data_IF_128009041887
#
_entry.id   IF_128009041887
#
_cell.length_a   1.000
_cell.length_b   1.000
_cell.length_c   1.000
_cell.angle_alpha   90.00
_cell.angle_beta   90.00
_cell.angle_gamma   90.00
#
_symmetry.space_group_name_H-M   'P 1'
#
loop_
_entity.id
_entity.type
_entity.pdbx_description
1 polymer ?
#
# COMPACT_ATOMS: atom_id res chain seq x y z
N UNK A 1 16.81 -53.60 7.78
CA UNK A 1 17.68 -51.99 7.34
C UNK A 1 15.90 -51.10 8.16
N UNK A 2 16.71 -51.01 9.34
CA UNK A 2 15.39 -49.69 9.93
C UNK A 2 15.70 -48.47 9.68
N UNK A 3 15.02 -47.60 9.01
CA UNK A 3 15.28 -46.23 9.12
C UNK A 3 14.95 -45.48 10.52
N UNK A 4 15.91 -44.89 11.25
CA UNK A 4 15.85 -44.06 12.44
C UNK A 4 15.67 -42.82 11.75
N UNK A 5 14.28 -42.63 11.73
CA UNK A 5 13.46 -41.06 11.32
C UNK A 5 13.86 -40.42 12.95
N UNK A 6 14.96 -39.56 12.86
CA UNK A 6 15.00 -38.53 14.34
C UNK A 6 13.98 -37.38 13.89
N UNK A 7 13.10 -37.19 14.89
CA UNK A 7 12.18 -35.90 14.53
C UNK A 7 12.99 -34.69 15.66
N UNK A 8 12.99 -34.02 14.99
CA UNK A 8 13.66 -32.54 15.34
C UNK A 8 12.44 -31.91 16.17
N UNK A 9 12.68 -31.98 17.62
CA UNK A 9 11.78 -31.59 18.77
C UNK A 9 11.99 -30.32 18.65
N UNK A 10 10.75 -29.39 18.29
CA UNK A 10 11.11 -27.49 18.05
C UNK A 10 11.11 -27.13 19.53
N UNK A 11 11.96 -26.69 19.99
CA UNK A 11 12.43 -26.37 21.45
C UNK A 11 11.32 -25.01 21.79
N UNK A 12 10.29 -25.03 22.07
CA UNK A 12 9.60 -23.84 22.69
C UNK A 12 10.35 -22.79 23.41
N UNK A 13 11.01 -21.53 23.26
CA UNK A 13 11.46 -21.09 23.94
C UNK A 13 10.43 -20.34 24.59
N UNK A 14 10.21 -20.55 26.28
CA UNK A 14 9.16 -19.52 26.74
C UNK A 14 9.41 -18.17 27.05
N UNK A 15 9.37 -17.17 26.20
CA UNK A 15 9.48 -16.02 26.38
C UNK A 15 9.14 -15.06 27.09
N UNK A 16 9.58 -15.07 28.66
CA UNK A 16 8.97 -14.28 29.43
C UNK A 16 8.78 -13.09 29.35
N UNK A 17 6.92 -12.67 29.00
CA UNK A 17 6.16 -11.58 28.50
C UNK A 17 6.95 -10.41 30.28
N UNK A 18 6.39 -9.14 30.05
CA UNK A 18 6.15 -7.55 31.07
C UNK A 18 5.16 -8.22 31.64
N UNK A 19 4.77 -8.00 32.75
CA UNK A 19 3.42 -7.57 33.18
C UNK A 19 2.68 -6.42 33.20
N UNK A 20 1.97 -5.57 32.88
CA UNK A 20 1.55 -4.38 32.46
C UNK A 20 0.34 -3.92 32.92
N UNK A 21 0.74 -2.92 34.06
CA UNK A 21 0.04 -2.01 34.83
C UNK A 21 0.04 -0.55 34.17
N UNK A 22 -1.28 -0.66 34.00
CA UNK A 22 -1.89 0.38 33.42
C UNK A 22 -2.43 1.60 34.57
N UNK A 23 -1.84 2.76 35.02
CA UNK A 23 -2.12 3.50 36.18
C UNK A 23 -2.37 4.97 35.57
N UNK A 24 -3.44 5.15 35.76
CA UNK A 24 -4.09 6.85 34.98
C UNK A 24 -3.40 6.91 33.70
N UNK A 25 -2.38 8.12 33.98
CA UNK A 25 -1.73 8.91 32.69
C UNK A 25 -1.04 7.54 32.43
N UNK A 26 -0.16 6.87 32.84
CA UNK A 26 1.24 6.12 32.66
C UNK A 26 0.94 4.61 32.53
N UNK A 27 1.96 3.97 31.79
CA UNK A 27 1.85 2.41 31.36
C UNK A 27 3.24 1.85 32.08
N UNK A 28 3.30 0.99 32.89
CA UNK A 28 4.60 0.32 33.61
C UNK A 28 4.24 -1.17 32.51
N UNK A 29 5.62 -1.11 32.01
CA UNK A 29 6.39 -2.51 31.40
C UNK A 29 7.10 -3.10 32.70
N UNK A 30 6.49 -3.99 33.37
CA UNK A 30 6.80 -4.78 34.41
C UNK A 30 8.00 -5.98 33.55
N UNK A 31 9.31 -5.91 33.29
CA UNK A 31 9.64 -6.89 32.51
C UNK A 31 9.96 -7.99 33.16
N UNK A 32 9.51 -9.31 33.03
CA UNK A 32 9.33 -10.60 33.87
C UNK A 32 10.93 -10.72 32.91
N UNK A 33 11.79 -11.70 34.03
CA UNK A 33 13.09 -12.47 33.64
C UNK A 33 14.25 -12.13 34.11
N UNK A 34 14.16 -11.39 35.31
CA UNK A 34 15.33 -11.25 36.47
C UNK A 34 17.16 -10.64 35.74
N UNK A 35 16.81 -10.18 34.08
CA UNK A 35 17.88 -9.93 33.88
C UNK A 35 19.38 -8.51 34.05
N UNK A 36 20.40 -8.61 34.28
CA UNK A 36 21.05 -7.62 34.66
C UNK A 36 21.70 -7.11 33.14
N UNK A 37 21.39 -5.56 33.48
CA UNK A 37 21.90 -4.69 32.37
C UNK A 37 23.53 -4.79 32.70
N UNK A 38 24.50 -4.52 31.77
CA UNK A 38 25.76 -4.28 31.96
C UNK A 38 25.89 -2.98 32.26
N UNK A 39 26.89 -2.22 33.36
CA UNK A 39 26.96 -0.44 33.05
C UNK A 39 28.27 -0.72 32.23
N UNK A 40 28.46 -1.39 31.45
CA UNK A 40 29.20 -0.78 30.15
C UNK A 40 29.15 0.04 28.89
N UNK A 41 28.01 0.96 29.44
CA UNK A 41 27.21 1.38 28.16
C UNK A 41 27.15 1.45 27.02
N UNK A 42 26.98 -0.18 26.79
CA UNK A 42 26.29 -0.53 25.81
C UNK A 42 24.40 -1.01 25.65
N UNK A 43 24.06 -0.41 24.27
CA UNK A 43 22.78 -1.14 24.24
C UNK A 43 22.03 -2.32 24.66
N UNK A 44 21.38 -2.57 25.41
CA UNK A 44 20.51 -3.81 25.83
C UNK A 44 19.13 -3.76 24.90
N UNK A 45 18.91 -4.71 24.40
CA UNK A 45 17.30 -5.47 23.91
C UNK A 45 16.95 -6.16 24.96
N UNK A 46 15.35 -5.40 25.19
CA UNK A 46 14.61 -6.35 26.42
C UNK A 46 13.17 -6.90 25.32
N UNK A 47 13.10 -8.07 25.83
CA UNK A 47 11.76 -8.35 24.42
C UNK A 47 10.72 -8.12 25.96
N UNK A 48 9.70 -7.17 25.78
CA UNK A 48 8.35 -7.05 26.76
C UNK A 48 7.65 -7.61 26.32
N UNK A 49 6.89 -8.12 25.26
CA UNK A 49 5.71 -8.91 25.20
C UNK A 49 6.15 -9.95 23.53
N UNK A 50 5.60 -10.97 23.43
CA UNK A 50 4.96 -11.41 21.79
C UNK A 50 3.31 -11.87 21.94
N UNK A 51 3.26 -11.51 21.18
CA UNK A 51 1.60 -11.42 20.69
C UNK A 51 1.02 -11.26 18.97
N UNK A 52 0.48 -12.45 18.95
CA UNK A 52 -0.45 -12.54 17.57
C UNK A 52 -1.34 -11.93 17.68
N UNK A 53 -1.48 -11.02 16.42
CA UNK A 53 -2.79 -10.29 15.95
C UNK A 53 -3.37 -11.00 14.73
N UNK A 54 -4.42 -10.24 14.30
CA UNK A 54 -5.59 -10.96 12.78
C UNK A 54 -4.74 -9.73 12.25
N UNK A 55 -4.30 -9.76 11.01
CA UNK A 55 -3.49 -8.97 9.76
C UNK A 55 -4.43 -9.05 8.62
N UNK A 56 -4.48 -8.10 8.20
CA UNK A 56 -5.42 -8.06 6.84
C UNK A 56 -4.33 -7.65 5.48
N UNK A 57 -3.98 -8.28 4.71
CA UNK A 57 -3.44 -8.25 3.81
C UNK A 57 -3.88 -7.38 2.37
N UNK A 58 -3.29 -6.97 1.95
CA UNK A 58 -4.28 -6.09 0.79
C UNK A 58 -2.58 -5.50 -0.12
N UNK A 59 -2.75 -5.53 -1.52
CA UNK A 59 -1.90 -4.68 -2.24
C UNK A 59 -2.20 -3.49 -2.84
N UNK A 60 -1.21 -2.91 -3.03
CA UNK A 60 -1.36 -1.20 -3.42
C UNK A 60 -0.80 -0.81 -4.43
N UNK A 61 -0.83 -0.35 -5.81
CA UNK A 61 -0.34 0.01 -6.60
C UNK A 61 -0.73 1.46 -7.33
N UNK A 62 0.75 2.16 -7.40
CA UNK A 62 0.40 3.49 -8.03
C UNK A 62 1.36 3.61 -9.41
N UNK A 63 0.65 3.02 -10.79
CA UNK A 63 1.61 2.96 -11.77
C UNK A 63 2.19 3.72 -12.40
N UNK A 64 1.47 5.21 -12.23
CA UNK A 64 2.19 6.47 -12.48
C UNK A 64 3.49 6.94 -12.20
N UNK A 65 3.50 6.45 -10.57
CA UNK A 65 4.66 6.88 -10.29
C UNK A 65 5.99 5.49 -10.31
N UNK A 66 5.51 4.66 -9.79
CA UNK A 66 5.97 3.27 -10.16
C UNK A 66 5.40 1.75 -10.80
N UNK A 67 5.74 0.78 -11.55
CA UNK A 67 4.98 -0.23 -12.34
C UNK A 67 5.43 -1.50 -10.68
N UNK A 68 5.05 -1.30 -9.47
CA UNK A 68 5.19 -2.55 -8.78
C UNK A 68 3.80 -2.26 -7.93
N UNK A 69 3.73 -3.06 -7.23
CA UNK A 69 2.58 -4.05 -6.37
C UNK A 69 3.02 -3.94 -5.43
N UNK A 70 2.82 -3.04 -4.20
CA UNK A 70 3.14 -3.00 -2.87
C UNK A 70 2.07 -4.17 -1.87
N UNK A 71 2.68 -4.81 -1.14
CA UNK A 71 2.16 -5.42 -0.20
C UNK A 71 2.13 -4.31 1.17
N UNK A 72 0.76 -4.89 2.03
CA UNK A 72 0.42 -3.70 2.42
C UNK A 72 -0.09 -4.50 3.94
N UNK A 73 -0.03 -4.67 5.37
CA UNK A 73 -0.51 -5.16 6.44
C UNK A 73 -1.56 -4.51 7.17
N UNK A 74 -2.81 -4.08 7.52
CA UNK A 74 -3.40 -3.40 8.06
C UNK A 74 -3.84 -4.29 9.49
N UNK A 75 -3.01 -3.91 10.66
CA UNK A 75 -3.12 -4.56 12.07
C UNK A 75 -4.20 -3.45 12.62
N UNK A 76 -4.98 -4.05 13.59
CA UNK A 76 -5.68 -3.06 14.91
C UNK A 76 -4.76 -3.71 15.77
N UNK A 77 -4.44 -2.56 16.93
CA UNK A 77 -3.89 -3.10 17.95
C UNK A 77 -5.42 -3.30 19.25
N UNK A 78 -5.23 -4.78 19.11
CA UNK A 78 -6.20 -5.43 19.93
C UNK A 78 -5.85 -6.17 21.26
N UNK A 79 -4.81 -5.27 21.64
CA UNK A 79 -4.32 -5.56 23.43
C UNK A 79 -4.81 -3.73 24.14
N UNK A 80 -4.79 -4.47 25.87
CA UNK A 80 -5.31 -3.13 26.78
C UNK A 80 -4.61 -2.18 26.48
N UNK A 81 -3.36 -2.27 25.77
CA UNK A 81 -2.09 -1.23 26.16
C UNK A 81 -2.07 -0.21 24.87
N UNK A 82 -0.93 0.69 25.07
CA UNK A 82 -0.61 1.18 23.95
C UNK A 82 1.06 0.37 23.20
N UNK A 83 0.68 0.28 22.02
CA UNK A 83 2.15 0.10 21.16
C UNK A 83 3.24 0.98 21.24
N UNK A 84 4.33 1.18 21.80
CA UNK A 84 5.00 2.43 22.26
C UNK A 84 5.99 2.86 20.91
N UNK A 85 5.75 4.02 20.74
CA UNK A 85 6.63 4.74 19.28
C UNK A 85 8.00 4.20 19.38
N UNK A 86 8.90 3.99 17.75
CA UNK A 86 9.61 2.77 17.88
C UNK A 86 10.14 2.50 16.66
N UNK A 87 11.82 2.17 16.21
CA UNK A 87 11.86 1.26 15.07
C UNK A 87 11.68 0.20 15.12
N UNK A 88 11.02 -0.54 14.02
CA UNK A 88 10.40 -1.93 14.14
C UNK A 88 11.39 -2.24 12.89
N UNK A 89 11.32 -3.73 13.09
CA UNK A 89 11.98 -4.30 11.86
C UNK A 89 10.41 -5.52 11.69
N UNK A 90 10.44 -5.46 9.69
CA UNK A 90 9.41 -6.08 9.41
C UNK A 90 10.48 -6.95 8.78
N UNK A 91 9.51 -8.58 8.99
CA UNK A 91 10.05 -9.62 8.21
C UNK A 91 8.69 -10.54 7.79
N UNK A 92 8.99 -11.06 6.37
CA UNK A 92 7.66 -11.80 6.43
C UNK A 92 8.20 -13.32 5.62
N UNK A 93 7.54 -14.34 6.21
CA UNK A 93 7.98 -15.53 5.56
C UNK A 93 9.69 -15.75 6.35
N UNK A 94 9.61 -15.62 7.04
CA UNK A 94 10.65 -15.52 8.11
C UNK A 94 12.48 -14.78 7.31
N UNK A 95 11.78 -13.82 6.51
CA UNK A 95 13.03 -13.11 5.77
C UNK A 95 12.73 -11.25 6.02
N UNK A 96 13.61 -11.41 6.34
CA UNK A 96 14.01 -9.26 6.60
C UNK A 96 13.70 -8.29 5.31
N UNK A 97 12.18 -8.09 5.25
CA UNK A 97 12.03 -6.72 4.25
C UNK A 97 12.41 -5.76 4.68
N UNK A 98 11.89 -4.85 5.31
CA UNK A 98 11.74 -3.68 5.66
C UNK A 98 12.44 -3.06 7.04
N UNK A 99 13.02 -1.94 7.32
CA UNK A 99 12.88 -1.62 8.64
C UNK A 99 11.76 -0.34 8.41
N UNK A 100 10.91 0.15 9.51
CA UNK A 100 9.97 1.18 9.62
C UNK A 100 10.27 1.77 11.21
N UNK A 101 9.21 2.94 11.11
CA UNK A 101 9.15 3.45 12.66
C UNK A 101 7.41 3.67 13.26
N UNK A 102 6.77 3.13 13.86
CA UNK A 102 5.92 3.51 14.37
C UNK A 102 5.47 4.79 15.11
N UNK A 103 4.31 5.20 15.10
CA UNK A 103 4.31 6.49 16.31
C UNK A 103 3.46 5.46 17.54
N UNK A 104 3.17 6.55 18.72
CA UNK A 104 2.29 5.64 19.52
C UNK A 104 0.77 4.86 19.01
N UNK A 105 0.48 3.92 19.04
CA UNK A 105 -0.49 3.37 18.18
C UNK A 105 -1.40 2.58 19.98
N UNK A 106 -2.52 3.51 19.87
CA UNK A 106 -3.38 3.35 21.04
C UNK A 106 -4.33 1.84 21.17
N UNK A 107 -5.35 1.24 22.14
CA UNK A 107 -5.79 0.27 21.94
C UNK A 107 -6.81 0.26 21.09
N UNK A 108 -7.55 -0.45 20.21
CA UNK A 108 -8.54 -0.50 18.68
C UNK A 108 -8.01 0.63 17.73
N UNK A 109 -6.69 1.31 17.81
CA UNK A 109 -6.09 1.64 16.85
C UNK A 109 -5.25 0.98 15.78
N UNK A 110 -5.70 1.49 14.50
CA UNK A 110 -5.39 0.86 13.16
C UNK A 110 -4.00 1.28 12.68
N UNK A 111 -2.86 0.80 12.34
CA UNK A 111 -1.59 0.59 11.87
C UNK A 111 -1.95 -0.13 10.30
N UNK A 112 -1.03 0.47 9.23
CA UNK A 112 -0.81 -0.22 8.08
C UNK A 112 0.84 -0.15 8.17
N UNK A 113 1.50 -1.38 7.76
CA UNK A 113 2.46 -1.97 7.60
C UNK A 113 3.57 -1.86 6.30
N UNK A 114 3.97 -1.55 5.59
CA UNK A 114 4.53 -1.50 4.47
C UNK A 114 5.24 -3.03 4.22
N UNK A 115 5.14 -4.00 3.52
CA UNK A 115 5.71 -5.12 3.46
C UNK A 115 6.61 -5.20 2.55
N UNK A 116 6.69 -4.66 1.46
CA UNK A 116 7.85 -4.11 0.64
C UNK A 116 6.77 -4.21 -1.02
N UNK A 117 7.81 -4.40 -2.07
CA UNK A 117 7.44 -5.16 -3.42
C UNK A 117 7.14 -6.42 -3.70
N UNK A 118 5.64 -6.79 -4.60
CA UNK A 118 6.17 -8.14 -4.65
C UNK A 118 5.99 -8.65 -6.36
N UNK A 119 7.13 -8.75 -6.73
CA UNK A 119 6.93 -9.13 -8.36
C UNK A 119 6.42 -10.04 -8.42
N UNK A 120 5.30 -11.13 -8.00
CA UNK A 120 4.45 -11.59 -8.35
C UNK A 120 3.53 -11.06 -9.11
N UNK A 121 3.13 -9.93 -8.34
CA UNK A 121 1.70 -9.24 -9.15
C UNK A 121 2.98 -7.99 -10.35
N UNK A 122 2.54 -8.65 -11.24
CA UNK A 122 3.20 -7.67 -12.37
C UNK A 122 2.02 -6.88 -12.55
N UNK A 123 2.67 -5.17 -12.94
CA UNK A 123 1.81 -3.73 -12.98
C UNK A 123 2.97 -3.33 -14.27
N UNK A 124 1.78 -2.98 -14.75
CA UNK A 124 1.95 -2.40 -16.40
C UNK A 124 1.32 -1.11 -16.79
N UNK A 125 1.93 0.15 -16.55
CA UNK A 125 1.15 1.13 -17.23
C UNK A 125 1.92 1.94 -18.49
N UNK A 126 0.92 1.65 -19.50
CA UNK A 126 1.27 1.36 -21.22
C UNK A 126 0.70 2.73 -21.55
N UNK A 127 1.83 3.84 -22.04
CA UNK A 127 0.69 4.52 -22.80
C UNK A 127 0.45 4.14 -24.62
N UNK A 128 -0.77 4.00 -24.52
CA UNK A 128 -1.06 4.26 -26.14
C UNK A 128 -1.05 4.39 -27.64
N UNK A 129 -1.36 5.78 -27.34
CA UNK A 129 -1.41 6.89 -28.01
C UNK A 129 -2.00 8.20 -27.88
N UNK A 130 -1.73 9.31 -28.41
CA UNK A 130 -2.50 10.85 -28.30
C UNK A 130 -2.72 11.02 -29.52
N UNK A 131 -4.45 11.53 -29.58
CA UNK A 131 -4.62 12.38 -30.93
C UNK A 131 -4.90 13.46 -30.65
N UNK A 132 -4.44 14.21 -31.62
CA UNK A 132 -4.42 15.86 -31.69
C UNK A 132 -5.12 16.54 -32.64
N UNK A 133 -6.05 17.45 -32.05
CA UNK A 133 -6.67 17.88 -33.45
C UNK A 133 -7.14 19.49 -33.06
N UNK A 134 -7.24 20.40 -33.80
CA UNK A 134 -7.57 21.81 -34.07
C UNK A 134 -8.65 21.81 -34.55
N UNK A 135 -9.78 22.58 -33.69
CA UNK A 135 -10.99 22.65 -33.13
C UNK A 135 -11.43 24.47 -33.84
N UNK A 136 -11.99 24.74 -34.91
CA UNK A 136 -13.02 25.67 -35.23
C UNK A 136 -11.76 26.55 -35.86
N UNK A 137 -12.88 27.71 -36.60
CA UNK A 137 -12.48 29.16 -37.54
C UNK A 137 -12.18 30.52 -36.20
N UNK A 138 -13.14 30.58 -35.38
CA UNK A 138 -13.42 31.74 -34.92
C UNK A 138 -12.69 32.07 -33.51
N UNK A 139 -12.54 30.61 -32.66
CA UNK A 139 -11.42 30.66 -31.60
C UNK A 139 -11.14 29.20 -31.47
N UNK A 140 -10.18 29.32 -32.43
CA UNK A 140 -9.07 28.06 -32.78
C UNK A 140 -8.76 27.56 -31.15
N UNK A 141 -9.21 26.48 -30.87
CA UNK A 141 -8.78 25.15 -29.55
C UNK A 141 -7.84 24.18 -29.80
N UNK A 142 -6.88 23.88 -29.42
CA UNK A 142 -6.25 22.42 -29.64
C UNK A 142 -6.71 21.65 -28.91
N UNK A 143 -7.21 20.59 -29.47
CA UNK A 143 -7.79 19.32 -28.34
C UNK A 143 -6.91 17.96 -28.56
N UNK A 144 -6.30 17.77 -27.00
CA UNK A 144 -5.50 16.61 -27.14
C UNK A 144 -5.80 15.82 -26.23
N UNK A 145 -6.44 14.42 -26.81
CA UNK A 145 -6.19 13.10 -26.25
C UNK A 145 -5.33 11.96 -25.77
N UNK A 146 -5.02 11.85 -24.57
CA UNK A 146 -3.95 10.91 -24.16
C UNK A 146 -4.90 9.69 -23.93
N UNK A 147 -4.38 8.11 -24.29
CA UNK A 147 -4.88 7.04 -24.00
C UNK A 147 -3.63 6.40 -23.34
N UNK A 148 -3.90 5.76 -22.40
CA UNK A 148 -3.23 4.71 -21.80
C UNK A 148 -4.09 3.42 -21.10
N UNK A 149 -2.94 2.47 -20.81
CA UNK A 149 -4.04 1.31 -20.52
C UNK A 149 -3.11 0.68 -19.05
N UNK A 150 -3.26 0.48 -18.11
CA UNK A 150 -3.12 -0.05 -16.72
C UNK A 150 -3.62 -1.93 -17.10
N UNK A 151 -2.42 -2.20 -17.14
CA UNK A 151 -2.76 -3.85 -16.95
C UNK A 151 -2.06 -4.54 -15.66
N UNK A 152 -3.02 -5.34 -14.76
CA UNK A 152 -2.36 -6.05 -13.31
C UNK A 152 -2.40 -7.35 -14.08
N UNK A 153 -2.15 -8.17 -13.10
CA UNK A 153 -1.36 -9.87 -14.04
C UNK A 153 -1.22 -10.10 -12.29
N UNK A 154 -2.01 -11.20 -11.85
CA UNK A 154 -2.04 -12.34 -10.80
C UNK A 154 -1.03 -13.41 -10.84
N UNK A 155 0.76 -13.26 -10.94
CA UNK A 155 1.07 -14.77 -11.35
C UNK A 155 1.38 -15.17 -9.82
N UNK A 156 1.12 -15.07 -8.83
CA UNK A 156 0.81 -15.85 -7.29
C UNK A 156 0.03 -16.69 -7.73
N UNK A 157 0.42 -17.34 -7.19
CA UNK A 157 -1.03 -19.13 -6.99
C UNK A 157 -1.89 -18.91 -6.14
N UNK A 158 -2.65 -17.88 -5.64
CA UNK A 158 -3.55 -17.51 -4.56
C UNK A 158 -4.19 -16.24 -5.43
N UNK A 159 -5.49 -16.54 -5.20
CA UNK A 159 -6.08 -15.01 -5.47
C UNK A 159 -5.67 -13.78 -4.46
N UNK A 160 -5.91 -12.78 -4.75
CA UNK A 160 -5.15 -11.77 -4.55
C UNK A 160 -6.47 -10.16 -4.27
N UNK A 161 -6.63 -8.98 -3.13
CA UNK A 161 -7.06 -8.73 -3.19
C UNK A 161 -6.37 -7.06 -3.57
N UNK A 162 -6.21 -6.37 -4.66
CA UNK A 162 -5.43 -5.11 -4.86
C UNK A 162 -6.49 -3.87 -4.88
N UNK A 163 -5.35 -2.62 -4.68
CA UNK A 163 -6.18 -1.51 -4.94
C UNK A 163 -5.06 -0.85 -6.19
N UNK A 164 -5.45 -0.19 -6.95
CA UNK A 164 -4.91 0.55 -7.87
C UNK A 164 -5.39 2.20 -7.84
N UNK A 165 -4.18 2.74 -7.71
CA UNK A 165 -4.69 4.72 -7.59
C UNK A 165 -3.80 5.35 -9.17
N UNK A 166 -4.48 6.33 -9.47
CA UNK A 166 -4.34 6.96 -10.45
C UNK A 166 -4.55 8.15 -10.37
N UNK A 167 -4.91 9.01 -10.99
CA UNK A 167 -5.12 10.74 -11.55
C UNK A 167 -5.62 11.05 -12.44
N UNK A 168 -6.65 11.81 -12.70
CA UNK A 168 -6.55 12.98 -13.91
C UNK A 168 -6.07 13.88 -13.82
N UNK A 169 -5.40 14.68 -14.75
CA UNK A 169 -4.71 16.11 -14.44
C UNK A 169 -5.81 16.79 -14.23
N UNK A 170 -5.29 18.07 -13.55
CA UNK A 170 -6.00 18.89 -12.52
C UNK A 170 -5.54 20.38 -13.51
N UNK A 171 -6.49 20.97 -13.73
CA UNK A 171 -6.07 22.82 -14.32
C UNK A 171 -6.20 23.49 -13.46
N UNK A 172 -5.27 24.20 -13.16
CA UNK A 172 -5.58 25.85 -12.36
C UNK A 172 -6.11 26.85 -13.06
N UNK A 173 -5.66 26.68 -14.49
CA UNK A 173 -6.26 27.63 -15.47
C UNK A 173 -7.04 27.60 -16.39
N UNK A 174 -7.70 28.70 -16.28
CA UNK A 174 -9.54 28.95 -16.43
C UNK A 174 -9.61 28.51 -18.32
N UNK A 175 -8.45 28.81 -18.80
CA UNK A 175 -8.55 28.34 -20.21
C UNK A 175 -8.54 27.26 -20.73
N UNK A 176 -7.64 26.20 -19.62
CA UNK A 176 -6.81 24.94 -20.08
C UNK A 176 -8.41 24.16 -19.16
N UNK A 177 -9.07 23.16 -20.07
CA UNK A 177 -10.33 22.41 -19.64
C UNK A 177 -9.48 20.76 -19.64
N UNK A 178 -10.00 19.90 -18.73
CA UNK A 178 -9.65 18.53 -18.75
C UNK A 178 -11.10 17.61 -18.94
N UNK A 179 -10.82 16.80 -19.34
CA UNK A 179 -12.18 16.11 -19.47
C UNK A 179 -11.82 14.27 -19.66
N UNK A 180 -12.27 13.99 -18.18
CA UNK A 180 -12.04 12.78 -17.86
C UNK A 180 -12.99 11.77 -19.35
N UNK A 181 -12.27 10.63 -19.88
CA UNK A 181 -12.97 9.92 -21.21
C UNK A 181 -12.93 8.15 -20.14
N UNK A 182 -12.00 7.87 -19.50
CA UNK A 182 -12.20 6.67 -19.15
C UNK A 182 -11.01 6.61 -18.05
N UNK A 183 -11.55 6.08 -17.28
CA UNK A 183 -12.69 5.11 -16.71
C UNK A 183 -13.96 6.12 -16.34
N UNK A 184 -15.17 5.78 -16.46
CA UNK A 184 -16.13 6.22 -16.05
C UNK A 184 -16.68 5.26 -14.92
N UNK A 185 -17.40 6.08 -13.93
CA UNK A 185 -17.73 5.58 -12.81
C UNK A 185 -19.51 5.76 -12.72
N UNK A 186 -19.99 4.46 -13.01
CA UNK A 186 -21.66 4.72 -13.05
C UNK A 186 -22.22 4.69 -11.63
N UNK A 187 -23.74 4.73 -11.70
CA UNK A 187 -24.24 4.38 -10.73
C UNK A 187 -24.06 2.83 -10.09
N UNK A 188 -23.73 2.88 -8.93
CA UNK A 188 -23.42 1.08 -8.44
C UNK A 188 -22.36 0.46 -8.95
N UNK A 189 -21.45 0.90 -9.20
CA UNK A 189 -19.89 0.40 -9.25
C UNK A 189 -19.21 0.41 -8.24
N UNK A 190 -18.90 -0.58 -7.34
CA UNK A 190 -18.28 -0.34 -5.85
C UNK A 190 -16.72 -1.08 -6.02
N UNK A 191 -16.43 -0.94 -7.15
CA UNK A 191 -14.87 -1.46 -7.68
C UNK A 191 -14.48 -0.57 -7.98
N UNK A 192 -14.70 0.59 -8.34
CA UNK A 192 -14.22 1.89 -8.78
C UNK A 192 -14.72 3.24 -8.24
N UNK A 193 -13.81 3.99 -7.78
CA UNK A 193 -14.50 5.51 -7.04
C UNK A 193 -13.33 6.75 -7.77
N UNK A 194 -14.22 7.66 -7.99
CA UNK A 194 -13.18 8.82 -8.27
C UNK A 194 -13.86 9.93 -7.06
N UNK A 195 -12.49 10.32 -6.38
CA UNK A 195 -13.09 11.59 -5.67
C UNK A 195 -12.96 13.07 -6.00
N UNK A 196 -13.13 13.90 -5.24
CA UNK A 196 -13.12 15.34 -5.82
C UNK A 196 -11.97 16.23 -6.44
N UNK A 197 -10.70 15.10 -5.48
CA UNK A 197 -9.58 15.47 -6.28
C UNK A 197 -8.94 15.49 -7.50
N UNK A 198 -10.04 14.38 -8.25
CA UNK A 198 -9.64 13.46 -9.49
C UNK A 198 -8.79 12.16 -9.30
N UNK A 199 -8.79 11.68 -8.05
CA UNK A 199 -8.25 10.44 -8.01
C UNK A 199 -9.30 9.42 -8.36
N UNK A 200 -8.71 8.06 -8.96
CA UNK A 200 -8.93 7.25 -9.20
C UNK A 200 -9.04 6.21 -7.98
N UNK A 201 -9.22 5.60 -7.65
CA UNK A 201 -9.40 4.17 -7.26
C UNK A 201 -10.10 3.31 -7.58
N UNK A 202 -9.30 1.74 -8.21
CA UNK A 202 -9.88 1.06 -8.91
C UNK A 202 -9.87 0.01 -7.47
N UNK A 203 -10.76 -1.00 -7.12
CA UNK A 203 -10.57 -1.96 -5.73
C UNK A 203 -11.22 -3.16 -6.41
N UNK A 204 -10.58 -4.03 -6.76
CA UNK A 204 -10.94 -5.57 -7.31
C UNK A 204 -10.34 -6.84 -6.51
N UNK A 205 -10.62 -7.81 -6.56
CA UNK A 205 -10.29 -9.35 -6.45
C UNK A 205 -9.47 -9.96 -7.68
N UNK A 206 -8.18 -10.27 -7.92
CA UNK A 206 -8.16 -11.29 -8.92
C UNK A 206 -7.28 -12.46 -8.40
N UNK A 207 -8.09 -13.20 -8.83
CA UNK A 207 -8.24 -14.78 -9.39
C UNK A 207 -6.33 -15.10 -9.58
N UNK A 208 -5.88 -16.62 -9.09
CA UNK A 208 -4.33 -16.81 -9.40
C UNK A 208 -4.30 -16.93 -11.20
N UNK A 209 -3.31 -16.13 -11.51
CA UNK A 209 -3.17 -16.28 -13.04
C UNK A 209 -4.14 -14.95 -13.99
N UNK A 210 -5.01 -14.39 -13.08
CA UNK A 210 -5.92 -13.42 -13.74
C UNK A 210 -4.90 -12.35 -14.14
N UNK A 211 -5.72 -11.73 -15.48
CA UNK A 211 -5.39 -10.35 -15.83
C UNK A 211 -6.30 -9.54 -16.05
N UNK A 212 -6.09 -8.47 -15.68
CA UNK A 212 -7.17 -6.99 -15.82
C UNK A 212 -6.37 -5.81 -16.45
N UNK A 213 -7.14 -5.27 -17.38
CA UNK A 213 -6.84 -4.05 -17.94
C UNK A 213 -7.88 -3.02 -17.51
N UNK A 214 -7.34 -1.73 -17.67
CA UNK A 214 -7.84 -0.90 -16.41
C UNK A 214 -7.51 0.57 -17.43
N UNK A 215 -8.72 0.96 -18.16
CA UNK A 215 -8.72 1.89 -19.41
C UNK A 215 -8.40 3.39 -18.61
N UNK A 216 -7.26 4.20 -18.85
CA UNK A 216 -7.49 5.43 -18.39
C UNK A 216 -6.91 6.18 -19.34
N UNK A 217 -7.97 7.59 -19.80
CA UNK A 217 -7.72 8.36 -21.33
C UNK A 217 -8.47 9.35 -20.54
N UNK A 218 -8.13 11.04 -21.32
CA UNK A 218 -8.32 12.29 -20.73
C UNK A 218 -8.39 13.18 -21.95
N UNK A 219 -9.20 14.11 -22.28
CA UNK A 219 -8.81 15.30 -23.61
C UNK A 219 -8.43 16.28 -22.38
N UNK A 220 -7.37 17.26 -23.37
CA UNK A 220 -7.45 18.38 -22.83
C UNK A 220 -7.28 19.08 -23.86
N UNK A 221 -7.99 20.22 -23.25
CA UNK A 221 -8.58 21.60 -24.66
C UNK A 221 -8.05 23.24 -24.10
N UNK A 222 -7.30 23.46 -24.65
CA UNK A 222 -6.55 24.87 -24.59
C UNK A 222 -6.17 25.26 -25.73
N UNK A 223 -5.58 27.10 -25.61
CA UNK A 223 -5.40 28.12 -27.01
C UNK A 223 -4.58 27.62 -27.54
N UNK A 224 -4.28 28.25 -28.50
CA UNK A 224 -3.25 27.66 -29.60
C UNK A 224 -1.63 28.69 -28.86
N UNK A 225 -0.33 27.85 -28.82
CA UNK A 225 0.35 28.92 -28.26
C UNK A 225 0.89 28.15 -26.83
N UNK A 226 -0.29 27.97 -26.15
CA UNK A 226 -0.15 27.25 -24.26
C UNK A 226 0.79 26.38 -24.45
N UNK A 227 2.19 26.48 -23.56
CA UNK A 227 3.00 25.23 -23.20
C UNK A 227 2.30 24.56 -21.95
N UNK A 228 1.97 23.69 -22.20
CA UNK A 228 1.13 22.33 -20.87
C UNK A 228 2.80 21.84 -20.43
N UNK A 229 2.93 22.35 -19.45
CA UNK A 229 3.74 21.59 -18.33
C UNK A 229 3.55 20.34 -17.73
N UNK A 230 4.28 19.48 -17.22
CA UNK A 230 3.68 18.28 -16.46
C UNK A 230 3.07 17.38 -17.42
N UNK A 231 3.10 17.05 -19.01
CA UNK A 231 3.11 16.14 -19.91
C UNK A 231 3.95 15.34 -20.47
#
# INVERSE_FOLDING_TARGET
MSAASGSIEKEEIEVSQAEIETAGASVVFAVAGGGNINGDNSDTRVSLMHQELPVNFQYAAVPKITEFAFLTASITNKTDFPFLPGKVNIFLDGSFVSNSSFSLIMPDQEMNVSLGVDEGINIEYRYIKRFKKNEGIVNKRISEQFEYQIRVTNNRGKDIDITVYDQFPISEEKEISVKPLSPIVKDNQKEISLDDESKIKWQFKLTSGEKRELPFSYLIEYPPGTSLPGF
#
